data_IF_739063324444
#
_entry.id   IF_739063324444
#
_cell.length_a   1.000
_cell.length_b   1.000
_cell.length_c   1.000
_cell.angle_alpha   90.00
_cell.angle_beta   90.00
_cell.angle_gamma   90.00
#
_symmetry.space_group_name_H-M   'P 1'
#
loop_
_entity.id
_entity.type
_entity.pdbx_description
1 polymer ?
#
# COMPACT_ATOMS: atom_id res chain seq x y z
N UNK A 1 -21.23 -77.15 0.93
CA UNK A 1 -20.91 -76.96 2.66
C UNK A 1 -20.02 -75.35 2.68
N UNK A 2 -20.83 -74.67 2.45
CA UNK A 2 -21.88 -74.15 3.53
C UNK A 2 -21.61 -72.63 3.90
N UNK A 3 -22.88 -71.58 4.03
CA UNK A 3 -22.90 -70.81 4.10
C UNK A 3 -23.10 -69.78 5.31
N UNK A 4 -22.42 -68.37 5.35
CA UNK A 4 -23.22 -67.33 6.38
C UNK A 4 -21.81 -67.01 6.73
N UNK A 5 -21.26 -66.32 7.85
CA UNK A 5 -22.47 -64.68 7.65
C UNK A 5 -21.83 -63.27 8.32
N UNK A 6 -21.77 -62.31 8.12
CA UNK A 6 -22.49 -61.02 8.90
C UNK A 6 -21.07 -60.19 9.01
N UNK A 7 -21.13 -59.05 8.89
CA UNK A 7 -21.02 -57.93 10.16
C UNK A 7 -19.98 -56.92 8.99
N UNK A 8 -20.11 -55.37 8.68
CA UNK A 8 -21.47 -54.89 8.97
C UNK A 8 -20.44 -53.21 9.02
N UNK A 9 -21.27 -52.50 8.27
CA UNK A 9 -20.30 -50.95 8.00
C UNK A 9 -20.12 -50.08 9.39
N UNK A 10 -18.70 -49.05 8.81
CA UNK A 10 -18.75 -48.23 9.31
C UNK A 10 -17.54 -47.13 7.84
N UNK A 11 -18.46 -46.93 6.72
CA UNK A 11 -17.62 -45.62 5.85
C UNK A 11 -17.47 -44.55 7.03
N UNK A 12 -16.78 -43.93 7.47
CA UNK A 12 -17.17 -42.17 8.18
C UNK A 12 -16.01 -41.50 6.90
N UNK A 13 -16.64 -41.04 6.04
CA UNK A 13 -16.44 -39.77 5.19
C UNK A 13 -15.98 -38.97 6.47
N UNK A 14 -14.56 -38.63 5.95
CA UNK A 14 -13.66 -37.99 6.59
C UNK A 14 -13.49 -36.58 6.13
N UNK A 15 -14.84 -35.45 5.49
CA UNK A 15 -14.76 -34.25 5.22
C UNK A 15 -14.09 -33.64 6.50
N UNK A 16 -12.81 -32.91 5.62
CA UNK A 16 -12.02 -31.91 6.02
C UNK A 16 -13.04 -30.53 5.96
N UNK A 17 -13.49 -30.11 6.81
CA UNK A 17 -14.27 -29.34 7.23
C UNK A 17 -13.04 -27.61 6.70
N UNK A 18 -13.85 -27.47 5.24
CA UNK A 18 -12.91 -26.15 5.05
C UNK A 18 -13.33 -24.88 6.42
N UNK A 19 -12.48 -24.25 6.74
CA UNK A 19 -12.88 -23.65 7.88
C UNK A 19 -12.60 -21.91 7.51
N UNK A 20 -13.93 -21.46 6.57
CA UNK A 20 -13.76 -20.23 5.81
C UNK A 20 -13.65 -19.45 7.02
N UNK A 21 -12.64 -18.72 7.04
CA UNK A 21 -12.49 -17.27 7.97
C UNK A 21 -12.77 -16.46 7.63
N UNK A 22 -14.49 -15.91 8.02
CA UNK A 22 -15.15 -15.18 7.38
C UNK A 22 -14.59 -13.74 7.87
N UNK A 23 -13.66 -12.96 6.99
CA UNK A 23 -13.51 -11.51 6.77
C UNK A 23 -14.55 -11.11 7.72
N UNK A 24 -14.72 -10.24 8.98
CA UNK A 24 -15.92 -9.66 9.12
C UNK A 24 -16.18 -8.55 8.51
N UNK A 25 -16.63 -8.55 7.85
CA UNK A 25 -17.42 -7.80 7.23
C UNK A 25 -18.07 -6.62 8.31
N UNK A 26 -17.85 -5.84 9.00
CA UNK A 26 -18.80 -4.56 8.80
C UNK A 26 -19.90 -4.22 8.50
N UNK A 27 -21.11 -4.52 9.30
CA UNK A 27 -22.18 -3.99 9.13
C UNK A 27 -22.61 -2.81 9.08
N UNK A 28 -22.37 -1.89 7.71
CA UNK A 28 -23.26 -0.56 7.68
C UNK A 28 -24.29 -0.90 6.43
N UNK A 29 -25.23 -0.04 6.55
CA UNK A 29 -26.62 0.07 5.86
C UNK A 29 -26.30 -0.26 4.04
N UNK A 30 -27.14 -0.84 3.61
CA UNK A 30 -27.36 -1.26 2.01
C UNK A 30 -27.48 0.12 1.59
N UNK A 31 -27.05 1.07 0.46
CA UNK A 31 -27.82 1.62 -0.10
C UNK A 31 -29.14 1.40 -1.00
N UNK A 32 -30.18 1.95 -1.01
CA UNK A 32 -31.65 1.80 -1.17
C UNK A 32 -31.56 1.20 -2.88
N UNK A 33 -32.81 -0.01 -2.69
CA UNK A 33 -33.11 -0.47 -4.16
C UNK A 33 -33.31 0.48 -5.00
N UNK A 34 -32.90 0.76 -5.89
CA UNK A 34 -33.54 1.36 -7.17
C UNK A 34 -34.73 0.47 -7.33
N UNK A 35 -35.90 1.49 -7.71
CA UNK A 35 -36.88 0.70 -8.49
C UNK A 35 -37.14 1.27 -9.85
N UNK A 36 -36.65 -0.06 -10.73
CA UNK A 36 -37.42 0.56 -12.16
C UNK A 36 -39.16 1.17 -12.07
N UNK A 37 -38.78 2.50 -12.72
CA UNK A 37 -40.40 2.83 -13.18
C UNK A 37 -39.84 4.56 -13.83
N UNK A 38 -39.56 5.19 -14.78
CA UNK A 38 -39.13 5.94 -15.29
C UNK A 38 -40.57 7.62 -15.20
N UNK A 39 -40.47 7.95 -13.78
CA UNK A 39 -41.17 9.18 -14.59
C UNK A 39 -40.80 10.31 -13.32
N UNK A 40 -40.27 11.05 -13.52
CA UNK A 40 -39.79 12.26 -12.62
C UNK A 40 -41.57 13.02 -12.40
N UNK A 41 -41.87 13.40 -10.94
CA UNK A 41 -42.27 14.42 -10.34
C UNK A 41 -42.23 15.04 -9.09
N UNK A 42 -41.92 16.03 -9.18
CA UNK A 42 -42.25 17.70 -8.09
C UNK A 42 -42.82 17.04 -7.19
N UNK A 43 -43.02 17.16 -5.57
CA UNK A 43 -43.59 17.41 -4.68
C UNK A 43 -42.95 16.70 -3.54
N UNK A 44 -43.15 17.99 -2.24
CA UNK A 44 -43.18 17.67 -1.05
C UNK A 44 -41.45 16.76 -0.59
N UNK A 45 -41.64 18.48 0.41
CA UNK A 45 -40.25 18.01 1.15
C UNK A 45 -40.61 17.03 2.39
N UNK A 46 -39.60 15.60 2.15
CA UNK A 46 -39.76 15.10 3.67
C UNK A 46 -39.05 15.75 5.32
N UNK A 47 -40.14 15.67 5.70
CA UNK A 47 -39.78 16.24 6.96
C UNK A 47 -38.91 14.51 7.87
N UNK A 48 -37.73 15.45 8.61
CA UNK A 48 -36.87 14.62 9.39
C UNK A 48 -37.78 14.52 10.88
N UNK A 49 -37.33 13.62 11.46
CA UNK A 49 -38.02 13.88 13.16
C UNK A 49 -37.47 14.50 13.89
N UNK A 50 -37.37 15.50 14.09
CA UNK A 50 -36.97 17.16 15.35
C UNK A 50 -38.02 17.81 15.15
N UNK A 51 -39.69 17.62 15.68
CA UNK A 51 -41.05 18.41 15.39
C UNK A 51 -40.77 19.25 17.06
N UNK A 52 -39.72 19.27 17.60
CA UNK A 52 -40.01 20.04 18.98
C UNK A 52 -38.63 21.33 18.68
N UNK A 53 -38.52 22.18 17.88
CA UNK A 53 -37.88 23.36 18.41
C UNK A 53 -38.91 24.91 17.80
N UNK A 54 -39.73 25.19 18.68
CA UNK A 54 -40.64 26.48 18.40
C UNK A 54 -39.33 27.45 19.08
N UNK A 55 -38.91 28.65 18.51
CA UNK A 55 -38.50 30.04 18.42
C UNK A 55 -37.36 30.04 18.11
N UNK A 56 -36.24 31.27 17.99
CA UNK A 56 -35.34 31.41 17.79
C UNK A 56 -34.52 32.03 19.07
N UNK A 57 -33.54 31.49 19.91
CA UNK A 57 -32.68 31.94 20.59
C UNK A 57 -32.03 32.73 20.15
N UNK A 58 -31.96 33.93 19.90
CA UNK A 58 -30.85 35.03 20.19
C UNK A 58 -29.27 33.87 19.89
N UNK A 59 -28.72 34.44 19.10
CA UNK A 59 -27.12 34.28 18.78
C UNK A 59 -26.59 34.30 20.11
N UNK A 60 -25.44 33.24 20.32
CA UNK A 60 -24.74 33.69 21.84
C UNK A 60 -24.00 35.07 21.40
N UNK A 61 -23.81 36.15 22.27
CA UNK A 61 -22.66 37.36 21.87
C UNK A 61 -21.37 36.72 21.90
N UNK A 62 -20.55 36.88 20.76
CA UNK A 62 -19.49 36.77 20.85
C UNK A 62 -18.68 37.16 21.72
N UNK A 63 -18.36 36.72 22.86
CA UNK A 63 -17.03 36.79 23.97
C UNK A 63 -16.18 37.99 23.29
N UNK A 64 -15.75 39.15 23.12
CA UNK A 64 -15.12 40.07 22.31
C UNK A 64 -13.49 39.62 22.91
N UNK A 65 -13.33 38.63 24.08
CA UNK A 65 -11.82 37.89 24.30
C UNK A 65 -11.32 36.80 23.78
N UNK A 66 -11.88 36.52 23.23
CA UNK A 66 -11.05 35.14 22.43
C UNK A 66 -9.58 35.40 21.44
N UNK A 67 -8.68 35.75 22.07
CA UNK A 67 -7.84 35.79 21.62
C UNK A 67 -7.58 35.10 20.07
N UNK A 68 -7.67 35.16 19.27
CA UNK A 68 -6.92 34.68 17.93
C UNK A 68 -5.59 34.03 17.87
N UNK A 69 -5.16 33.18 18.08
CA UNK A 69 -4.14 32.23 18.42
C UNK A 69 -3.16 32.77 17.00
N UNK A 70 -2.28 33.94 17.60
CA UNK A 70 -1.54 34.93 16.87
C UNK A 70 -0.35 33.83 15.90
N UNK A 71 -0.36 33.14 14.80
CA UNK A 71 0.75 31.97 13.99
C UNK A 71 2.13 32.50 14.72
N UNK A 72 2.58 32.09 15.28
CA UNK A 72 3.86 32.75 15.65
C UNK A 72 5.52 32.28 14.49
N UNK A 73 5.99 33.73 14.31
CA UNK A 73 6.29 34.16 13.16
C UNK A 73 7.90 32.94 13.17
N UNK A 74 8.16 32.11 14.03
CA UNK A 74 9.19 31.26 13.76
C UNK A 74 8.79 30.07 14.80
N UNK A 75 8.38 29.06 13.64
CA UNK A 75 8.51 27.39 13.63
C UNK A 75 10.05 26.97 13.56
N UNK A 76 10.82 26.71 14.43
CA UNK A 76 12.26 26.30 14.42
C UNK A 76 12.56 25.40 12.99
N UNK A 77 13.54 25.64 12.06
CA UNK A 77 13.48 25.03 10.75
C UNK A 77 13.81 23.58 11.23
N UNK A 78 12.41 22.83 10.93
CA UNK A 78 12.77 21.23 10.43
C UNK A 78 13.81 20.89 8.66
N UNK A 79 14.81 21.26 9.17
CA UNK A 79 15.72 21.09 8.08
C UNK A 79 17.18 20.61 8.11
N UNK A 80 17.48 19.38 8.60
CA UNK A 80 18.58 19.07 8.10
C UNK A 80 18.73 18.81 6.87
N UNK A 81 19.08 19.00 5.91
CA UNK A 81 18.94 18.74 4.44
C UNK A 81 19.61 17.07 4.32
N UNK A 82 18.64 16.01 3.98
CA UNK A 82 19.63 14.68 3.55
C UNK A 82 20.10 15.26 2.14
N UNK A 83 20.99 15.22 2.19
CA UNK A 83 22.19 15.30 1.30
C UNK A 83 21.63 14.13 -0.03
N UNK A 84 20.89 14.00 -0.48
CA UNK A 84 20.74 13.25 -1.75
C UNK A 84 20.04 13.90 -2.81
N UNK A 85 20.38 14.75 -3.99
CA UNK A 85 20.02 14.72 -4.73
C UNK A 85 18.71 13.55 -5.52
N UNK A 86 17.79 13.88 -5.20
CA UNK A 86 16.80 13.29 -6.26
C UNK A 86 16.79 13.09 -7.61
N UNK A 87 17.83 12.13 -8.32
CA UNK A 87 18.26 11.56 -9.77
C UNK A 87 17.15 12.50 -10.70
N UNK A 88 16.87 13.33 -10.91
CA UNK A 88 16.04 13.94 -11.41
C UNK A 88 15.81 13.46 -13.60
N UNK A 89 17.02 12.29 -13.08
CA UNK A 89 16.72 11.94 -14.95
C UNK A 89 15.56 11.10 -15.17
N UNK A 90 14.44 11.96 -14.89
CA UNK A 90 13.17 12.15 -15.48
C UNK A 90 13.39 12.41 -17.13
N UNK A 91 13.34 11.51 -17.80
CA UNK A 91 13.64 12.09 -19.56
C UNK A 91 12.18 12.40 -20.01
N UNK A 92 12.49 13.98 -20.54
CA UNK A 92 11.55 14.63 -20.93
C UNK A 92 10.92 13.55 -22.36
N UNK A 93 9.97 13.90 -22.56
CA UNK A 93 9.20 12.69 -24.06
C UNK A 93 9.70 13.86 -25.45
N UNK A 94 9.81 12.86 -26.16
CA UNK A 94 9.71 13.25 -27.29
C UNK A 94 8.39 13.68 -28.19
N UNK A 95 7.92 14.09 -28.99
CA UNK A 95 6.66 14.55 -29.08
C UNK A 95 6.02 13.49 -29.79
N UNK A 96 4.87 13.33 -29.76
CA UNK A 96 3.66 12.06 -30.05
C UNK A 96 3.82 11.81 -31.61
N UNK A 97 4.65 10.93 -31.90
CA UNK A 97 4.54 9.99 -33.14
C UNK A 97 3.22 9.51 -33.06
N UNK A 98 2.29 9.22 -34.04
CA UNK A 98 0.46 9.14 -34.42
C UNK A 98 0.23 7.93 -33.72
N UNK A 99 -0.68 8.22 -32.17
CA UNK A 99 -1.05 7.09 -31.45
C UNK A 99 -2.24 6.09 -32.38
N UNK A 100 -1.22 5.26 -33.00
CA UNK A 100 -1.86 3.79 -33.37
C UNK A 100 -2.75 3.61 -31.93
N UNK A 101 -3.98 2.92 -32.22
CA UNK A 101 -4.68 1.90 -30.85
C UNK A 101 -3.15 1.01 -30.03
N UNK A 102 -2.77 1.64 -29.29
CA UNK A 102 -1.93 0.04 -27.96
C UNK A 102 -2.55 -0.85 -28.00
N UNK A 103 -2.31 -2.08 -28.64
CA UNK A 103 -3.09 -3.48 -27.88
C UNK A 103 -1.71 -4.20 -27.02
N UNK A 104 -2.13 -4.19 -26.02
CA UNK A 104 -1.05 -5.09 -24.91
C UNK A 104 -2.33 -6.38 -24.29
N UNK A 105 -1.21 -7.23 -24.02
CA UNK A 105 -1.63 -8.41 -23.33
C UNK A 105 -0.98 -8.58 -21.73
N UNK A 106 -1.04 -9.01 -21.05
CA UNK A 106 -0.69 -9.95 -19.96
C UNK A 106 -1.34 -11.52 -19.81
N UNK A 107 0.30 -12.19 -19.58
CA UNK A 107 0.24 -13.81 -19.83
C UNK A 107 0.62 -14.15 -18.57
N UNK A 108 -0.32 -14.33 -17.73
CA UNK A 108 0.46 -15.47 -16.49
C UNK A 108 1.42 -16.46 -16.87
N UNK A 109 2.54 -16.48 -16.50
CA UNK A 109 3.14 -17.78 -15.99
C UNK A 109 3.16 -18.93 -14.90
N UNK A 110 2.04 -19.65 -15.35
CA UNK A 110 1.62 -20.45 -14.18
C UNK A 110 2.01 -21.87 -14.00
N UNK A 111 2.18 -22.83 -12.96
CA UNK A 111 2.88 -24.02 -12.72
C UNK A 111 4.56 -23.96 -11.99
N UNK A 112 4.76 -22.35 -11.81
CA UNK A 112 5.76 -22.33 -11.40
C UNK A 112 6.20 -23.14 -9.81
N UNK A 113 7.04 -24.16 -9.94
CA UNK A 113 7.66 -24.48 -8.65
C UNK A 113 7.47 -23.47 -7.39
N UNK A 114 7.31 -24.12 -6.29
CA UNK A 114 7.32 -23.54 -4.92
C UNK A 114 8.89 -23.05 -4.86
N UNK A 115 9.17 -21.60 -4.39
CA UNK A 115 10.64 -21.26 -4.50
C UNK A 115 10.90 -21.25 -2.88
N UNK A 116 12.10 -21.65 -2.73
CA UNK A 116 13.02 -21.62 -1.63
C UNK A 116 14.23 -20.34 -1.53
N UNK A 117 14.78 -20.84 -0.47
CA UNK A 117 16.06 -19.57 -0.08
C UNK A 117 17.00 -20.36 -0.73
N UNK A 118 17.47 -19.41 -2.00
CA UNK A 118 19.09 -19.71 -2.38
C UNK A 118 18.27 -19.95 -4.14
N UNK A 119 17.07 -20.17 -4.18
CA UNK A 119 16.80 -20.63 -6.09
C UNK A 119 17.44 -19.46 -6.70
N UNK A 120 17.38 -20.05 -8.23
CA UNK A 120 17.74 -19.31 -9.01
C UNK A 120 16.65 -18.11 -9.62
N UNK A 121 15.71 -17.16 -9.67
CA UNK A 121 14.73 -16.79 -9.92
C UNK A 121 14.52 -16.39 -11.64
N UNK A 122 16.00 -16.20 -12.18
CA UNK A 122 16.10 -16.56 -13.61
C UNK A 122 16.06 -17.26 -14.22
N UNK A 123 16.49 -18.84 -13.57
CA UNK A 123 16.18 -19.61 -14.26
C UNK A 123 14.54 -19.93 -14.08
N UNK A 124 14.12 -20.48 -12.88
CA UNK A 124 12.36 -20.77 -12.64
C UNK A 124 12.16 -20.03 -13.13
N UNK A 125 11.84 -18.60 -13.71
CA UNK A 125 11.29 -17.71 -14.51
C UNK A 125 11.08 -17.90 -16.10
N UNK A 126 12.42 -18.49 -16.32
CA UNK A 126 12.36 -18.98 -17.87
C UNK A 126 11.84 -20.34 -17.95
N UNK A 127 12.36 -21.10 -17.05
CA UNK A 127 11.72 -22.41 -17.54
C UNK A 127 10.17 -22.77 -17.38
N UNK A 128 9.50 -21.72 -16.44
CA UNK A 128 8.18 -21.64 -16.75
C UNK A 128 7.55 -20.52 -17.74
N UNK A 129 8.37 -19.74 -18.24
CA UNK A 129 7.97 -19.14 -19.96
C UNK A 129 7.75 -20.40 -20.97
N UNK A 130 9.06 -21.50 -20.81
CA UNK A 130 9.20 -22.35 -21.99
C UNK A 130 7.89 -23.19 -21.83
N UNK A 131 7.90 -23.82 -20.23
CA UNK A 131 6.70 -24.50 -19.93
C UNK A 131 5.27 -24.16 -20.15
N UNK A 132 4.91 -22.86 -20.47
CA UNK A 132 3.71 -22.57 -20.80
C UNK A 132 3.95 -22.04 -22.31
N UNK A 133 4.47 -22.43 -23.06
CA UNK A 133 4.98 -22.15 -24.59
C UNK A 133 5.29 -20.64 -24.70
N UNK A 134 5.79 -20.17 -23.75
CA UNK A 134 5.89 -18.75 -24.22
C UNK A 134 7.46 -18.15 -24.43
N UNK A 135 7.51 -17.70 -25.08
CA UNK A 135 8.92 -17.42 -25.47
C UNK A 135 9.47 -15.99 -25.47
N UNK A 136 10.38 -14.92 -24.46
CA UNK A 136 10.07 -13.90 -24.06
C UNK A 136 11.39 -13.18 -24.67
N UNK A 137 10.50 -12.07 -25.11
CA UNK A 137 10.58 -11.66 -26.32
C UNK A 137 10.74 -9.93 -25.93
N UNK A 138 11.81 -9.02 -27.20
CA UNK A 138 12.34 -7.71 -26.67
C UNK A 138 11.29 -7.16 -26.55
N UNK A 139 10.96 -6.15 -25.43
CA UNK A 139 9.90 -5.22 -25.02
C UNK A 139 8.57 -5.80 -24.48
N UNK A 140 9.19 -6.73 -23.80
CA UNK A 140 8.16 -7.63 -23.14
C UNK A 140 8.84 -7.06 -21.19
N UNK A 141 7.60 -6.90 -20.55
CA UNK A 141 8.08 -6.69 -18.93
C UNK A 141 7.66 -7.57 -17.89
N UNK A 142 8.32 -8.25 -17.31
CA UNK A 142 7.96 -9.32 -16.71
C UNK A 142 7.31 -8.52 -15.03
N UNK A 143 6.20 -8.76 -14.27
CA UNK A 143 5.61 -8.41 -13.08
C UNK A 143 5.89 -9.42 -12.18
N UNK A 144 6.52 -9.43 -11.75
CA UNK A 144 7.18 -10.27 -10.21
C UNK A 144 6.84 -9.87 -8.94
N UNK A 145 5.69 -11.01 -8.19
CA UNK A 145 5.72 -10.51 -7.00
C UNK A 145 6.55 -10.65 -5.88
N UNK A 146 6.60 -9.96 -5.13
CA UNK A 146 7.58 -9.51 -3.75
C UNK A 146 8.06 -10.76 -2.94
N UNK A 147 6.82 -11.82 -3.06
CA UNK A 147 6.71 -13.25 -1.95
C UNK A 147 8.10 -13.91 -2.89
N UNK A 148 8.33 -14.45 -4.13
CA UNK A 148 8.94 -15.00 -4.38
C UNK A 148 10.58 -14.47 -4.39
N UNK A 149 10.43 -13.23 -4.99
CA UNK A 149 11.87 -12.52 -4.37
C UNK A 149 12.38 -12.78 -2.84
N UNK A 150 11.17 -12.60 -1.69
CA UNK A 150 11.72 -12.16 -0.61
C UNK A 150 12.18 -13.96 -0.32
N UNK A 151 11.54 -14.86 -0.58
CA UNK A 151 11.74 -16.33 -0.51
C UNK A 151 13.06 -16.61 -0.96
N UNK A 152 13.43 -16.01 -1.97
CA UNK A 152 14.86 -16.56 -2.75
C UNK A 152 15.85 -15.76 -1.90
N UNK A 153 15.66 -14.46 -1.64
CA UNK A 153 16.85 -14.22 -0.60
C UNK A 153 16.95 -14.17 1.19
N UNK A 154 15.99 -15.08 1.11
CA UNK A 154 16.17 -15.68 2.52
C UNK A 154 15.48 -14.91 3.40
N UNK A 155 14.25 -13.83 3.21
CA UNK A 155 13.68 -13.12 4.18
C UNK A 155 12.74 -13.48 4.88
N UNK A 156 12.56 -14.71 5.63
CA UNK A 156 11.96 -15.49 5.38
C UNK A 156 12.16 -15.69 7.20
N UNK A 157 11.68 -15.12 7.92
CA UNK A 157 12.24 -14.76 9.57
C UNK A 157 11.27 -15.70 10.50
N UNK A 158 12.01 -16.26 11.82
CA UNK A 158 11.19 -16.75 12.50
C UNK A 158 11.05 -16.04 13.41
N UNK A 159 9.57 -15.78 13.67
CA UNK A 159 8.57 -14.93 14.41
C UNK A 159 7.21 -15.26 15.35
N UNK A 160 7.58 -15.59 16.82
CA UNK A 160 6.97 -15.78 17.72
C UNK A 160 5.83 -14.96 17.60
N UNK A 161 5.68 -13.35 17.24
CA UNK A 161 4.87 -12.78 17.63
C UNK A 161 5.13 -11.78 16.26
N UNK A 162 3.81 -11.92 15.38
CA UNK A 162 4.23 -10.65 13.96
C UNK A 162 4.41 -8.80 14.59
N UNK A 163 3.63 -8.97 15.18
CA UNK A 163 4.10 -7.17 15.85
C UNK A 163 5.45 -7.69 16.23
N UNK A 164 6.10 -8.14 16.51
CA UNK A 164 7.44 -7.84 17.10
C UNK A 164 8.54 -7.54 15.66
N UNK A 165 7.69 -8.21 14.62
CA UNK A 165 8.57 -8.32 13.04
C UNK A 165 8.30 -7.02 12.62
N UNK A 166 6.88 -6.39 12.82
CA UNK A 166 6.51 -5.45 12.26
C UNK A 166 6.98 -4.53 13.09
N UNK A 167 6.98 -4.05 14.39
CA UNK A 167 7.99 -3.22 14.88
C UNK A 167 9.21 -3.01 14.50
N UNK A 168 10.37 -4.39 14.23
CA UNK A 168 11.83 -3.91 13.77
C UNK A 168 11.50 -3.54 12.34
N UNK A 169 10.52 -3.78 11.58
CA UNK A 169 10.84 -2.94 9.72
C UNK A 169 10.24 -2.08 10.11
N UNK A 170 9.70 -1.39 11.52
CA UNK A 170 9.09 -0.27 11.23
C UNK A 170 10.08 0.90 11.10
N UNK A 171 9.97 2.32 10.77
CA UNK A 171 10.57 3.20 10.41
C UNK A 171 9.89 4.16 11.25
N UNK A 172 8.89 4.86 10.74
CA UNK A 172 7.51 5.25 11.82
C UNK A 172 6.35 5.04 11.57
N UNK A 173 5.55 5.50 12.35
CA UNK A 173 4.30 4.36 12.52
C UNK A 173 3.68 6.25 11.44
N UNK A 174 3.06 5.92 11.01
CA UNK A 174 2.18 6.98 9.75
C UNK A 174 0.13 7.14 10.80
N UNK A 175 -0.19 5.65 10.56
CA UNK A 175 -1.50 5.67 11.50
C UNK A 175 -1.81 4.26 11.97
N UNK A 176 -2.85 4.40 13.54
CA UNK A 176 -3.20 3.08 14.15
C UNK A 176 -4.56 2.97 14.42
N UNK A 177 -5.29 1.83 14.17
CA UNK A 177 -6.68 1.95 14.58
C UNK A 177 -6.55 0.26 15.25
N UNK A 178 -7.22 0.13 16.20
CA UNK A 178 -7.70 -0.51 17.02
C UNK A 178 -9.04 -1.30 16.25
N UNK A 179 -9.31 -2.53 16.84
CA UNK A 179 -10.69 -3.35 16.48
C UNK A 179 -10.20 -4.64 16.87
N UNK A 180 -11.49 -5.11 16.88
CA UNK A 180 -12.38 -6.97 17.75
C UNK A 180 -10.76 -7.79 17.31
N UNK A 181 -10.27 -7.73 16.69
CA UNK A 181 -9.51 -8.43 15.71
C UNK A 181 -7.61 -8.05 15.86
N UNK A 182 -7.45 -6.95 16.91
CA UNK A 182 -5.94 -6.26 17.07
C UNK A 182 -6.12 -5.09 16.35
N UNK A 183 -5.07 -4.98 16.01
CA UNK A 183 -4.54 -3.47 16.11
C UNK A 183 -3.80 -3.64 14.05
N UNK A 184 -4.23 -2.66 13.97
CA UNK A 184 -4.28 -2.36 12.23
C UNK A 184 -2.87 -1.19 12.38
N UNK A 185 -1.80 -1.23 11.78
CA UNK A 185 -1.10 0.16 11.88
C UNK A 185 -0.05 0.30 10.31
N UNK A 186 -0.44 1.07 9.72
CA UNK A 186 0.03 1.72 8.79
C UNK A 186 1.48 2.65 9.18
N UNK A 187 2.39 2.10 8.79
CA UNK A 187 3.75 2.46 8.52
C UNK A 187 4.91 2.56 7.78
N UNK A 188 5.74 3.84 7.59
CA UNK A 188 7.10 3.44 6.90
C UNK A 188 7.76 2.59 6.81
N UNK A 189 7.88 1.85 6.09
CA UNK A 189 8.91 0.80 6.26
C UNK A 189 10.56 1.04 5.98
N UNK A 190 11.38 0.12 6.36
CA UNK A 190 12.93 0.35 5.77
C UNK A 190 12.99 0.90 4.37
N UNK A 191 12.29 0.51 3.85
CA UNK A 191 11.83 0.55 1.78
C UNK A 191 11.72 2.16 1.39
N UNK A 192 11.10 2.89 2.50
CA UNK A 192 10.50 4.00 2.64
C UNK A 192 8.67 3.71 1.80
N UNK A 193 8.42 2.62 1.84
CA UNK A 193 6.63 2.60 1.53
C UNK A 193 5.95 2.38 2.86
N UNK A 194 5.09 3.27 2.18
CA UNK A 194 3.95 3.27 3.58
C UNK A 194 2.46 2.69 3.45
N UNK A 195 2.70 1.79 4.37
CA UNK A 195 1.93 0.78 3.94
C UNK A 195 1.62 -0.20 5.27
N UNK A 196 0.23 -1.15 5.47
CA UNK A 196 0.05 -2.21 6.20
C UNK A 196 0.87 -2.93 6.85
N UNK A 197 1.17 -3.19 8.48
CA UNK A 197 2.30 -3.79 8.96
C UNK A 197 3.60 -4.47 8.17
N UNK A 198 4.16 -3.04 7.65
CA UNK A 198 5.42 -2.97 7.46
C UNK A 198 5.86 -3.43 5.87
N UNK A 199 4.56 -4.31 5.39
CA UNK A 199 4.70 -5.15 4.78
C UNK A 199 5.49 -6.67 4.92
N UNK A 200 5.16 -7.00 6.36
CA UNK A 200 4.99 -8.02 7.13
C UNK A 200 4.05 -9.01 6.53
N UNK A 201 4.19 -10.48 6.01
CA UNK A 201 3.38 -11.17 5.46
C UNK A 201 3.63 -12.72 6.31
N UNK A 202 2.18 -12.72 6.36
CA UNK A 202 2.23 -14.45 7.70
C UNK A 202 1.35 -15.48 6.78
N UNK A 203 0.84 -14.58 5.71
CA UNK A 203 -0.53 -15.35 4.86
C UNK A 203 0.50 -16.85 4.15
N UNK A 204 1.45 -16.32 3.70
CA UNK A 204 1.99 -17.69 2.83
C UNK A 204 3.32 -17.88 3.36
N UNK A 205 3.65 -18.06 4.83
CA UNK A 205 4.88 -18.59 5.37
C UNK A 205 4.39 -19.75 6.57
N UNK A 206 5.57 -20.76 6.56
CA UNK A 206 4.95 -21.63 8.10
C UNK A 206 4.30 -21.09 8.80
N UNK A 207 4.28 -21.72 9.62
CA UNK A 207 3.44 -21.59 11.11
C UNK A 207 4.83 -20.91 12.15
N UNK A 208 5.61 -19.92 12.99
CA UNK A 208 6.04 -19.52 13.68
C UNK A 208 7.15 -18.58 12.82
N UNK A 209 6.83 -18.41 11.45
CA UNK A 209 7.46 -17.44 10.63
C UNK A 209 7.09 -16.14 10.20
N UNK A 210 7.35 -15.46 9.24
CA UNK A 210 6.70 -14.51 8.63
C UNK A 210 7.69 -13.70 7.30
N UNK A 211 6.97 -13.40 5.95
CA UNK A 211 8.13 -13.29 5.38
C UNK A 211 7.84 -11.67 5.18
N UNK A 212 9.16 -10.86 5.57
CA UNK A 212 10.03 -9.82 5.04
C UNK A 212 10.16 -9.62 3.79
N UNK A 213 9.75 -8.43 2.80
CA UNK A 213 10.01 -7.48 2.16
C UNK A 213 11.13 -7.52 1.95
N UNK A 214 11.97 -7.82 0.43
CA UNK A 214 13.24 -7.79 -0.31
C UNK A 214 13.79 -6.47 0.73
N UNK A 215 15.26 -6.43 0.46
CA UNK A 215 15.88 -5.28 1.50
C UNK A 215 15.91 -4.61 0.44
N UNK A 216 16.26 -4.27 0.06
CA UNK A 216 16.79 -3.41 -1.61
C UNK A 216 15.58 -4.38 -2.79
N UNK A 217 14.18 -3.81 -3.35
CA UNK A 217 14.00 -4.08 -4.27
C UNK A 217 14.18 -3.62 -5.79
N UNK A 218 14.23 -2.69 -5.70
CA UNK A 218 15.23 -2.10 -6.86
C UNK A 218 16.17 -2.87 -7.25
N UNK A 219 17.38 -3.19 -6.08
CA UNK A 219 18.45 -3.69 -6.65
C UNK A 219 18.09 -5.39 -7.20
N UNK A 220 17.23 -5.98 -6.45
CA UNK A 220 16.57 -7.49 -6.65
C UNK A 220 15.85 -7.38 -8.17
N UNK A 221 15.16 -6.27 -8.23
CA UNK A 221 14.44 -6.16 -10.14
C UNK A 221 15.71 -5.90 -10.87
N UNK A 222 16.61 -5.29 -10.73
CA UNK A 222 18.00 -5.21 -11.25
C UNK A 222 18.46 -6.52 -11.67
N UNK A 223 18.89 -7.06 -10.35
CA UNK A 223 19.62 -8.20 -10.85
C UNK A 223 18.88 -9.44 -11.47
N UNK A 224 17.61 -9.34 -11.14
CA UNK A 224 16.64 -10.44 -12.16
C UNK A 224 16.54 -10.12 -13.28
N UNK A 225 16.94 -8.25 -13.84
CA UNK A 225 16.41 -8.03 -15.05
C UNK A 225 17.59 -8.25 -15.93
N UNK A 226 18.55 -8.01 -15.24
CA UNK A 226 19.97 -8.29 -16.17
C UNK A 226 20.06 -9.78 -16.22
N UNK A 227 20.02 -10.66 -15.47
CA UNK A 227 20.10 -12.13 -15.51
C UNK A 227 18.84 -13.19 -16.66
N UNK A 228 18.11 -12.04 -16.43
CA UNK A 228 16.67 -12.28 -17.80
C UNK A 228 17.28 -11.54 -19.21
N UNK A 229 17.74 -10.62 -19.34
CA UNK A 229 18.73 -9.95 -20.60
C UNK A 229 19.82 -10.61 -20.82
N UNK A 230 20.35 -11.62 -19.69
CA UNK A 230 21.59 -12.19 -20.33
C UNK A 230 21.35 -13.59 -21.35
N UNK A 231 20.21 -13.89 -20.96
CA UNK A 231 19.14 -14.97 -21.77
C UNK A 231 19.16 -14.33 -23.40
N UNK A 232 19.00 -13.51 -23.48
CA UNK A 232 18.62 -12.50 -24.96
C UNK A 232 17.85 -11.56 -24.86
N UNK A 233 16.48 -11.56 -24.29
CA UNK A 233 15.65 -11.01 -24.68
C UNK A 233 15.85 -8.89 -23.86
N UNK A 234 15.55 -7.91 -24.77
CA UNK A 234 15.77 -7.04 -23.77
C UNK A 234 14.20 -6.72 -23.32
N UNK A 235 14.06 -7.13 -21.65
CA UNK A 235 13.06 -7.01 -21.02
C UNK A 235 13.16 -5.99 -20.06
N UNK A 236 11.90 -5.55 -19.03
CA UNK A 236 11.88 -4.53 -18.03
C UNK A 236 11.39 -6.02 -16.93
N UNK A 237 11.64 -5.24 -15.79
CA UNK A 237 11.24 -5.59 -14.61
C UNK A 237 10.46 -5.10 -13.49
N UNK A 238 9.27 -5.56 -12.83
CA UNK A 238 8.54 -4.73 -11.64
C UNK A 238 8.28 -5.84 -10.92
N UNK A 239 8.82 -5.30 -9.60
CA UNK A 239 8.48 -6.23 -8.36
C UNK A 239 7.30 -4.96 -7.89
N UNK A 240 6.71 -6.67 -7.68
CA UNK A 240 5.32 -6.25 -7.34
C UNK A 240 4.46 -6.30 -5.93
N UNK A 241 3.85 -5.56 -4.88
CA UNK A 241 3.30 -6.10 -3.51
C UNK A 241 1.62 -5.75 -3.59
N UNK A 242 1.02 -6.10 -2.26
CA UNK A 242 -0.14 -6.01 -2.30
C UNK A 242 -0.62 -4.84 -1.29
N UNK A 243 -1.04 -3.60 -1.84
CA UNK A 243 -1.26 -2.82 -0.83
C UNK A 243 -2.61 -2.05 -1.09
N UNK A 244 -3.21 -1.37 0.50
CA UNK A 244 -4.44 -0.64 0.65
C UNK A 244 -3.93 1.02 0.22
N UNK A 245 -5.21 1.00 -0.08
CA UNK A 245 -4.96 2.73 -0.24
C UNK A 245 -5.69 4.03 0.34
N UNK A 246 -5.50 5.21 0.92
CA UNK A 246 -6.65 5.81 1.07
C UNK A 246 -7.45 5.93 0.23
N UNK A 247 -8.60 6.50 1.13
CA UNK A 247 -10.46 7.10 0.46
C UNK A 247 -10.63 5.63 -0.82
N UNK A 248 -10.48 4.50 -0.58
CA UNK A 248 -10.65 3.69 -1.47
C UNK A 248 -10.61 2.63 -0.89
N UNK A 249 -11.98 1.80 -1.19
CA UNK A 249 -12.18 0.05 -0.25
C UNK A 249 -11.14 -0.62 -1.31
N UNK A 250 -10.69 -1.56 -0.70
CA UNK A 250 -10.00 -2.96 -1.45
C UNK A 250 -8.72 -2.40 -1.86
N UNK A 251 -7.96 -3.50 -2.36
CA UNK A 251 -6.39 -3.84 -2.25
C UNK A 251 -6.06 -3.47 -3.60
N UNK A 252 -5.44 -3.14 -3.86
CA UNK A 252 -4.62 -3.16 -5.32
C UNK A 252 -2.94 -3.35 -5.08
N UNK A 253 -2.39 -4.20 -6.65
CA UNK A 253 -0.64 -4.37 -6.85
C UNK A 253 -0.07 -3.22 -6.89
N UNK A 254 0.99 -2.67 -6.39
CA UNK A 254 1.83 -1.59 -6.58
C UNK A 254 3.29 -1.97 -6.97
N UNK A 255 4.02 -1.25 -7.78
CA UNK A 255 5.43 -1.22 -7.36
C UNK A 255 5.87 -0.99 -6.12
N UNK A 256 6.90 -2.50 -6.09
CA UNK A 256 7.79 -1.71 -4.86
C UNK A 256 9.26 -1.90 -5.33
N UNK A 257 9.80 -2.28 -6.46
CA UNK A 257 10.96 -2.32 -7.30
C UNK A 257 10.92 -2.11 -8.63
N UNK A 258 11.92 -1.64 -9.44
CA UNK A 258 11.45 -1.98 -10.79
C UNK A 258 13.05 -1.61 -11.59
N UNK A 259 13.30 -2.22 -12.70
CA UNK A 259 14.73 -2.17 -13.41
C UNK A 259 14.13 -2.33 -14.77
N UNK A 260 15.08 -1.51 -15.84
CA UNK A 260 15.13 -1.61 -17.36
C UNK A 260 13.47 -1.57 -18.02
N UNK A 261 12.65 -0.68 -17.14
CA UNK A 261 11.52 -0.30 -17.64
C UNK A 261 10.83 1.30 -16.65
N UNK A 262 10.65 1.77 -17.52
CA UNK A 262 9.82 3.49 -16.76
C UNK A 262 8.95 3.42 -15.71
N UNK A 263 9.68 3.44 -14.04
CA UNK A 263 8.61 3.65 -13.55
C UNK A 263 7.41 4.68 -13.48
N UNK A 264 7.69 5.94 -13.90
CA UNK A 264 6.86 7.06 -13.70
C UNK A 264 7.34 7.88 -15.68
N UNK A 265 6.56 7.96 -16.11
CA UNK A 265 5.81 8.77 -17.09
C UNK A 265 5.66 10.19 -17.11
N UNK A 266 6.88 10.99 -16.60
CA UNK A 266 6.55 13.01 -17.05
C UNK A 266 5.99 13.41 -17.92
N UNK A 267 4.79 13.73 -18.34
CA UNK A 267 4.26 14.26 -18.83
C UNK A 267 4.48 15.85 -18.84
N UNK A 268 4.74 16.70 -17.83
CA UNK A 268 4.98 17.89 -17.60
C UNK A 268 5.76 18.49 -18.91
N UNK A 269 5.53 19.85 -19.23
CA UNK A 269 6.19 20.56 -20.03
C UNK A 269 5.42 20.55 -21.80
N UNK A 270 4.93 19.02 -21.92
CA UNK A 270 4.19 18.40 -23.00
C UNK A 270 2.89 19.22 -23.25
N UNK A 271 2.08 18.96 -24.28
CA UNK A 271 1.08 19.44 -24.53
C UNK A 271 -0.23 18.68 -24.44
N UNK A 272 -1.32 18.86 -24.26
CA UNK A 272 -2.72 18.00 -24.63
C UNK A 272 -2.96 18.04 -26.06
N UNK A 273 -4.44 17.18 -25.97
CA UNK A 273 -4.68 17.50 -27.40
C UNK A 273 -5.33 18.74 -28.15
N UNK A 274 -5.21 19.31 -27.20
CA UNK A 274 -5.81 21.05 -27.67
C UNK A 274 -5.24 21.80 -27.34
N UNK A 275 -3.21 21.22 -27.40
CA UNK A 275 -2.53 22.11 -27.24
C UNK A 275 -1.52 22.81 -26.30
N UNK A 276 -2.59 22.79 -24.69
CA UNK A 276 -2.26 23.00 -23.47
C UNK A 276 -1.36 22.41 -22.54
N UNK A 277 -0.35 23.25 -22.21
CA UNK A 277 0.74 22.53 -21.59
C UNK A 277 0.23 21.76 -20.36
N UNK A 278 0.91 20.31 -20.11
CA UNK A 278 0.52 19.38 -19.11
C UNK A 278 1.57 20.08 -17.93
N UNK A 279 0.99 20.94 -16.73
CA UNK A 279 1.81 20.77 -15.70
C UNK A 279 2.00 20.31 -14.61
N UNK A 280 0.81 19.23 -14.52
CA UNK A 280 1.45 18.23 -12.64
C UNK A 280 1.31 16.66 -13.31
N UNK A 281 0.92 16.59 -14.74
CA UNK A 281 1.00 15.21 -15.64
C UNK A 281 1.95 13.96 -14.86
N UNK A 282 2.30 13.50 -14.10
CA UNK A 282 2.99 12.19 -13.94
C UNK A 282 2.41 11.12 -13.51
N UNK A 283 2.70 10.12 -14.73
CA UNK A 283 2.01 8.53 -14.59
C UNK A 283 2.70 7.73 -13.58
N UNK A 284 1.99 7.24 -12.74
CA UNK A 284 2.95 5.91 -12.17
C UNK A 284 2.55 5.04 -13.09
N UNK A 285 3.26 4.84 -14.00
CA UNK A 285 3.23 3.57 -15.27
C UNK A 285 3.64 2.35 -14.66
N UNK A 286 4.65 2.03 -13.49
CA UNK A 286 4.84 0.50 -13.11
C UNK A 286 3.46 0.15 -12.02
N UNK A 287 3.12 1.04 -11.62
CA UNK A 287 1.69 0.81 -10.73
C UNK A 287 0.85 0.11 -11.75
N UNK A 288 0.71 0.68 -12.68
CA UNK A 288 -0.54 0.46 -13.81
C UNK A 288 -0.28 -0.72 -14.31
N UNK A 289 0.92 -0.96 -14.29
CA UNK A 289 1.51 -2.62 -14.76
C UNK A 289 1.50 -3.34 -13.52
N UNK A 290 1.56 -3.11 -12.34
CA UNK A 290 1.44 -3.90 -11.38
C UNK A 290 -0.36 -4.63 -10.87
N UNK A 291 -0.89 -3.11 -11.08
CA UNK A 291 -2.64 -3.53 -10.81
C UNK A 291 -3.10 -4.35 -12.53
N UNK A 292 -2.62 -4.22 -13.15
CA UNK A 292 -3.00 -4.97 -14.72
C UNK A 292 -2.66 -6.59 -14.21
N UNK A 293 -1.45 -6.90 -14.15
CA UNK A 293 -0.45 -7.75 -13.81
C UNK A 293 -1.59 -8.66 -12.72
N UNK A 294 -1.97 -8.32 -11.66
CA UNK A 294 -2.60 -9.00 -10.85
C UNK A 294 -4.33 -9.21 -11.30
N UNK A 295 -4.67 -8.91 -12.20
CA UNK A 295 -5.88 -9.22 -12.77
C UNK A 295 -5.85 -11.00 -13.25
N UNK A 296 -5.02 -11.06 -13.38
CA UNK A 296 -4.33 -12.58 -14.08
C UNK A 296 -3.24 -13.43 -13.31
N UNK A 297 -2.73 -12.87 -12.23
CA UNK A 297 -1.96 -13.09 -11.16
C UNK A 297 -3.18 -13.59 -10.21
N UNK A 298 -3.72 -12.67 -9.90
CA UNK A 298 -5.10 -13.65 -8.76
C UNK A 298 -3.73 -13.44 -7.39
N UNK A 299 -4.74 -13.46 -6.03
CA UNK A 299 -4.29 -13.94 -4.91
C UNK A 299 -4.20 -14.91 -4.35
N UNK A 300 -4.83 -16.36 -5.04
CA UNK A 300 -4.37 -17.65 -4.28
C UNK A 300 -4.86 -18.86 -5.33
N UNK A 301 -3.81 -18.33 -6.59
CA UNK A 301 -4.06 -19.25 -7.98
C UNK A 301 -2.79 -19.44 -8.27
N UNK A 302 -1.69 -19.19 -7.22
CA UNK A 302 -0.11 -19.65 -7.41
C UNK A 302 0.39 -19.74 -8.26
N UNK A 303 0.18 -17.95 -8.71
CA UNK A 303 0.41 -17.59 -10.32
C UNK A 303 1.67 -15.70 -9.87
N UNK A 304 3.03 -16.08 -9.44
CA UNK A 304 4.04 -15.10 -9.04
C UNK A 304 4.04 -14.39 -9.75
N UNK A 305 4.43 -14.52 -11.40
CA UNK A 305 4.98 -13.93 -12.55
C UNK A 305 3.94 -13.98 -13.62
N UNK A 306 3.82 -12.61 -14.44
CA UNK A 306 2.78 -12.00 -15.13
C UNK A 306 3.89 -11.26 -16.09
N UNK A 307 3.76 -11.69 -17.55
CA UNK A 307 4.28 -11.03 -19.01
C UNK A 307 3.30 -10.11 -19.35
N UNK A 308 3.62 -8.57 -19.24
CA UNK A 308 3.36 -7.60 -20.22
C UNK A 308 3.82 -7.39 -21.40
N UNK A 309 2.93 -7.64 -22.21
CA UNK A 309 3.58 -7.11 -23.69
C UNK A 309 2.88 -6.39 -24.71
N UNK A 310 3.61 -5.99 -25.70
CA UNK A 310 3.00 -4.91 -26.39
C UNK A 310 3.10 -3.35 -26.15
N UNK A 311 3.98 -3.10 -24.62
CA UNK A 311 4.09 -2.04 -24.14
C UNK A 311 6.23 -1.66 -24.22
N UNK A 312 6.53 -2.72 -25.11
CA UNK A 312 7.93 -2.16 -25.27
C UNK A 312 8.06 -0.85 -25.56
N UNK A 313 7.66 0.25 -25.46
CA UNK A 313 8.47 1.66 -25.69
C UNK A 313 8.64 2.11 -24.24
N UNK A 314 7.93 1.22 -23.40
CA UNK A 314 8.30 1.69 -21.75
C UNK A 314 9.43 0.56 -21.13
N UNK A 315 9.99 -0.15 -22.47
CA UNK A 315 11.52 -0.46 -21.95
C UNK A 315 12.63 0.20 -21.70
N UNK A 316 13.69 0.51 -21.16
CA UNK A 316 14.78 1.53 -20.85
C UNK A 316 15.87 0.52 -20.52
N UNK A 317 16.67 1.11 -20.35
CA UNK A 317 18.09 0.74 -19.84
C UNK A 317 18.12 0.72 -18.49
N UNK A 318 19.05 -0.73 -17.89
CA UNK A 318 19.21 -1.16 -16.43
C UNK A 318 18.68 -0.21 -15.23
N UNK A 319 20.09 1.09 -16.00
CA UNK A 319 20.03 2.50 -15.04
C UNK A 319 18.78 3.37 -14.81
N UNK A 320 17.41 3.29 -15.86
CA UNK A 320 16.43 3.36 -15.14
C UNK A 320 16.02 4.09 -13.73
N UNK A 321 15.42 5.21 -13.19
CA UNK A 321 14.72 5.03 -12.05
C UNK A 321 14.09 3.66 -11.53
N UNK A 322 14.14 2.99 -10.42
CA UNK A 322 13.32 2.73 -9.74
C UNK A 322 12.23 2.56 -9.32
N UNK A 323 11.34 1.79 -8.50
CA UNK A 323 10.14 2.06 -7.64
C UNK A 323 10.35 2.86 -6.49
N UNK A 324 11.41 2.81 -5.99
CA UNK A 324 11.72 4.10 -5.19
C UNK A 324 11.38 5.37 -5.54
N UNK A 325 11.60 5.71 -6.24
CA UNK A 325 11.40 7.25 -7.39
C UNK A 325 9.95 7.23 -7.15
N UNK A 326 8.72 6.43 -7.00
CA UNK A 326 7.79 6.81 -7.03
C UNK A 326 7.04 7.44 -5.91
N UNK A 327 8.09 6.91 -4.66
CA UNK A 327 7.63 6.96 -3.31
C UNK A 327 7.68 8.63 -3.23
N UNK A 328 6.69 9.04 -2.35
CA UNK A 328 7.02 11.12 -2.28
C UNK A 328 7.80 10.75 -1.08
N UNK A 329 8.89 11.66 -0.97
CA UNK A 329 9.70 12.49 0.22
C UNK A 329 8.65 12.86 0.92
N UNK A 330 9.06 12.61 2.33
CA UNK A 330 7.85 13.69 3.67
C UNK A 330 7.67 14.29 3.78
N UNK A 331 8.88 15.30 3.02
CA UNK A 331 8.92 16.64 2.95
C UNK A 331 7.79 17.30 2.01
N UNK A 332 7.49 16.34 1.08
CA UNK A 332 6.32 16.92 -0.01
C UNK A 332 5.18 15.85 0.31
N UNK A 333 4.88 15.24 1.63
CA UNK A 333 3.86 14.62 1.78
C UNK A 333 2.88 15.21 2.50
N UNK A 334 1.89 15.34 2.77
CA UNK A 334 0.79 16.52 3.29
C UNK A 334 -0.09 15.41 4.09
N UNK A 335 0.28 13.72 3.82
CA UNK A 335 -0.77 13.46 4.72
C UNK A 335 0.43 11.94 6.00
N UNK A 336 1.47 13.10 6.08
CA UNK A 336 2.38 12.46 6.56
C UNK A 336 1.82 11.42 8.26
N UNK A 337 0.97 11.41 8.32
CA UNK A 337 0.33 11.10 9.77
C UNK A 337 -1.23 11.25 9.49
N UNK A 338 -2.15 9.61 10.08
CA UNK A 338 -3.27 9.62 10.39
C UNK A 338 -4.25 10.43 11.27
N UNK A 339 -5.24 10.79 11.44
CA UNK A 339 -6.01 12.15 11.88
C UNK A 339 -5.88 11.62 13.13
N UNK A 340 -5.86 10.45 14.13
CA UNK A 340 -5.30 10.43 15.38
C UNK A 340 -4.11 10.67 15.61
N UNK A 341 -3.24 10.44 15.60
CA UNK A 341 -1.46 10.85 15.47
C UNK A 341 -1.32 11.95 15.46
N UNK A 342 -1.63 12.48 14.15
CA UNK A 342 -1.84 13.98 14.08
C UNK A 342 -2.31 15.03 15.44
N UNK A 343 -3.58 14.70 16.06
CA UNK A 343 -4.16 15.36 16.46
C UNK A 343 -3.14 14.98 18.40
N UNK A 344 -2.99 13.71 18.49
CA UNK A 344 -2.14 13.49 19.42
C UNK A 344 -0.57 14.44 19.73
N UNK A 345 -0.18 14.40 18.18
CA UNK A 345 1.05 15.00 18.32
C UNK A 345 0.96 16.65 18.62
N UNK A 346 -0.16 17.22 17.95
CA UNK A 346 -1.11 18.72 17.91
C UNK A 346 -0.72 18.96 20.06
N UNK A 347 -1.58 18.23 20.39
CA UNK A 347 -1.68 17.87 22.24
C UNK A 347 -0.36 17.84 22.65
N UNK A 348 0.59 17.00 22.67
CA UNK A 348 1.84 16.85 23.16
C UNK A 348 2.68 18.22 22.64
N UNK A 349 2.81 18.67 21.61
CA UNK A 349 3.35 20.46 21.60
C UNK A 349 2.67 21.31 21.41
N UNK A 350 1.85 21.42 21.85
CA UNK A 350 1.04 22.56 22.57
C UNK A 350 1.32 22.14 24.39
N UNK A 351 1.36 21.43 24.79
CA UNK A 351 1.90 20.45 26.37
C UNK A 351 2.94 21.09 26.02
N UNK A 352 4.46 20.81 25.42
CA UNK A 352 5.14 21.30 25.84
C UNK A 352 5.54 22.50 25.43
N UNK A 353 4.91 23.89 24.96
CA UNK A 353 4.57 25.08 25.02
C UNK A 353 4.16 25.60 26.20
N UNK A 354 3.40 25.06 27.08
CA UNK A 354 3.05 25.73 28.44
C UNK A 354 4.07 26.14 28.99
N UNK A 355 4.05 27.03 29.73
CA UNK A 355 4.96 27.50 30.83
C UNK A 355 4.49 26.73 32.44
N UNK A 356 5.70 25.93 32.88
CA UNK A 356 6.01 24.67 33.91
C UNK A 356 4.55 25.61 35.14
N UNK A 357 3.37 25.10 34.88
CA UNK A 357 2.38 25.61 36.03
C UNK A 357 3.62 26.37 37.11
N UNK A 358 3.06 27.46 38.01
CA UNK A 358 4.21 27.54 39.05
C UNK A 358 3.66 26.64 40.22
N UNK A 359 4.69 26.29 40.74
CA UNK A 359 4.42 24.73 41.85
C UNK A 359 3.70 25.88 42.98
N UNK A 360 2.45 25.23 43.44
CA UNK A 360 1.11 25.84 44.28
C UNK A 360 2.24 25.71 45.64
N UNK A 361 2.47 27.22 46.17
CA UNK A 361 3.51 27.40 47.85
C UNK A 361 2.40 26.70 48.29
N UNK A 362 2.90 25.39 48.62
CA UNK A 362 1.93 24.82 50.07
C UNK A 362 1.77 26.04 51.05
N UNK A 363 0.67 26.64 51.72
CA UNK A 363 0.68 27.43 52.47
C UNK A 363 0.70 26.51 54.21
N UNK A 364 2.17 26.30 54.56
CA UNK A 364 2.23 26.02 55.67
C UNK A 364 0.97 27.08 56.91
N UNK A 365 0.05 26.51 57.26
CA UNK A 365 -0.71 26.80 58.20
C UNK A 365 -0.46 25.94 59.30
N UNK A 366 0.64 26.32 59.83
CA UNK A 366 0.59 26.02 61.21
C UNK A 366 1.73 27.07 62.41
N UNK A 367 0.44 27.86 62.76
CA UNK A 367 0.67 28.85 63.82
C UNK A 367 -0.47 29.94 64.58
N UNK A 368 -0.85 29.35 65.75
CA UNK A 368 -1.45 30.37 65.90
C UNK A 368 -2.08 29.90 67.66
N UNK A 369 -1.58 30.24 68.66
CA UNK A 369 -2.05 29.64 69.51
C UNK A 369 -3.00 30.34 70.14
N UNK A 370 -4.35 29.93 71.34
CA UNK A 370 -4.93 31.06 71.91
C UNK A 370 -5.03 30.03 72.90
N UNK A 371 -4.55 30.40 74.20
CA UNK A 371 -5.26 29.73 75.82
C UNK A 371 -6.24 30.75 75.90
N UNK A 372 -7.24 31.04 76.52
CA UNK A 372 -8.02 31.10 77.87
C UNK A 372 -9.39 29.92 78.54
#
# INVERSE_FOLDING_TARGET
>A
MGADRRGGADERDGRVAERRDEVSQGRYPQPFRARADGEARSSGGLRGPHGHLQRPRRAPRLDSEVRRPRLRPHLPAQCRPQSARVDRRVRARRAPEDRALTMFSVIPLTGMAEVAEGDDLVDLIADAAVANGVELADGDILVVTSKIVSKAEGRLVTALDREDAITAETVRVVATKEHTGGTTRIVQNRQGLVLAAAGVDSSNAPHGTVLLLPEDPDASARALCAGLRARGPRVGVVLSDTLGRPWRLGQTDVAIGAAGVRALDDLRGGTDAHGRTLEATIVAVADELAGAAELVKGKASGVPVAIVRGLGHLVGELDEPGASSIIRPLADDLFSLGTEEAYAAGYRDAAAGLPAAPASAASAATGGSASA
#
